data_IF_226089479966
#
_entry.id   IF_226089479966
#
_cell.length_a   1.000
_cell.length_b   1.000
_cell.length_c   1.000
_cell.angle_alpha   90.00
_cell.angle_beta   90.00
_cell.angle_gamma   90.00
#
_symmetry.space_group_name_H-M   'P 1'
#
loop_
_entity.id
_entity.type
_entity.pdbx_description
1 polymer ?
#
# COMPACT_ATOMS: atom_id res chain seq x y z
N UNK A 1 -7.06 6.65 22.17
CA UNK A 1 -8.22 5.95 22.06
C UNK A 1 -8.40 5.09 22.87
N UNK A 2 -9.58 4.74 23.89
CA UNK A 2 -9.39 3.79 24.50
C UNK A 2 -9.89 2.13 23.87
N UNK A 3 -8.97 1.19 24.27
CA UNK A 3 -9.39 -0.12 23.38
C UNK A 3 -10.66 -0.37 23.03
N UNK A 4 -11.86 -0.38 23.99
CA UNK A 4 -13.08 -1.03 24.25
C UNK A 4 -13.77 0.01 22.82
N UNK A 5 -13.60 1.32 22.68
CA UNK A 5 -13.70 2.12 22.11
C UNK A 5 -13.68 2.13 20.51
N UNK A 6 -12.08 1.67 20.42
CA UNK A 6 -11.74 1.30 18.74
C UNK A 6 -12.39 -0.01 18.18
N UNK A 7 -12.47 -1.30 19.84
CA UNK A 7 -12.98 -2.47 19.27
C UNK A 7 -14.08 -2.35 18.78
N UNK A 8 -15.10 -1.47 19.17
CA UNK A 8 -16.76 -1.10 18.72
C UNK A 8 -16.70 -0.53 17.75
N UNK A 9 -15.87 0.65 17.35
CA UNK A 9 -15.94 1.12 16.18
C UNK A 9 -15.38 0.08 14.61
N UNK A 10 -14.26 -0.69 14.96
CA UNK A 10 -14.44 -1.45 14.30
C UNK A 10 -15.65 -2.72 13.85
N UNK A 11 -16.00 -3.32 14.38
CA UNK A 11 -17.73 -3.73 14.95
C UNK A 11 -18.33 -3.10 14.11
N UNK A 12 -18.48 -2.11 14.26
CA UNK A 12 -19.57 -0.94 13.54
C UNK A 12 -19.42 -0.82 12.19
N UNK A 13 -18.46 -0.92 11.90
CA UNK A 13 -17.94 -0.85 10.75
C UNK A 13 -18.07 -2.19 9.88
N UNK A 14 -17.74 -3.30 10.86
CA UNK A 14 -17.89 -4.58 9.65
C UNK A 14 -19.43 -5.11 9.95
N UNK A 15 -20.36 -4.68 10.47
CA UNK A 15 -21.81 -4.82 10.82
C UNK A 15 -22.24 -3.54 9.79
N UNK A 16 -21.76 -2.63 9.23
CA UNK A 16 -22.68 -1.77 8.08
C UNK A 16 -21.98 -2.55 6.72
N UNK A 17 -20.31 -3.05 6.51
CA UNK A 17 -20.06 -3.42 5.53
C UNK A 17 -21.13 -4.99 5.27
N UNK A 18 -21.17 -6.15 6.56
CA UNK A 18 -22.41 -6.55 6.68
C UNK A 18 -23.65 -6.43 5.78
N UNK A 19 -24.59 -4.88 6.05
CA UNK A 19 -25.59 -4.43 5.36
C UNK A 19 -25.43 -4.10 4.69
N UNK A 20 -24.07 -3.92 4.03
CA UNK A 20 -23.99 -3.33 2.50
C UNK A 20 -23.74 -4.31 1.43
N UNK A 21 -23.43 -5.80 1.85
CA UNK A 21 -23.28 -6.86 1.49
C UNK A 21 -24.67 -7.82 0.99
N UNK A 22 -25.60 -7.76 2.08
CA UNK A 22 -26.93 -7.98 2.20
C UNK A 22 -27.67 -7.27 1.37
N UNK A 23 -27.46 -5.89 1.26
CA UNK A 23 -28.41 -4.56 0.25
C UNK A 23 -28.06 -6.06 -1.34
N UNK A 24 -26.41 -5.33 -1.51
CA UNK A 24 -26.88 -6.34 -2.74
C UNK A 24 -27.35 -7.92 -3.39
N UNK A 25 -27.31 -8.68 -2.39
CA UNK A 25 -27.63 -9.77 -2.25
C UNK A 25 -29.23 -9.81 -2.51
N UNK A 26 -30.02 -9.13 -1.39
CA UNK A 26 -31.00 -9.06 -1.52
C UNK A 26 -31.74 -8.32 -3.36
N UNK A 27 -31.04 -7.27 -3.60
CA UNK A 27 -30.83 -7.22 -5.45
C UNK A 27 -31.06 -7.75 -6.56
N UNK A 28 -30.25 -8.84 -6.06
CA UNK A 28 -29.51 -9.83 -7.29
C UNK A 28 -28.60 -9.08 -7.94
N UNK A 29 -27.62 -8.33 -7.10
CA UNK A 29 -26.88 -7.57 -7.92
C UNK A 29 -25.23 -8.11 -7.48
N UNK A 30 -25.24 -8.86 -7.02
CA UNK A 30 -23.93 -9.59 -5.80
C UNK A 30 -23.06 -10.31 -6.92
N UNK A 31 -23.53 -10.57 -7.65
CA UNK A 31 -22.51 -11.94 -8.65
C UNK A 31 -22.05 -10.74 -9.74
N UNK A 32 -22.68 -9.73 -10.00
CA UNK A 32 -22.73 -8.85 -11.36
C UNK A 32 -21.51 -7.69 -10.35
N UNK A 33 -21.59 -7.75 -9.07
CA UNK A 33 -20.75 -6.43 -8.38
C UNK A 33 -19.21 -7.03 -7.67
N UNK A 34 -17.88 -6.69 -8.55
CA UNK A 34 -16.95 -6.36 -7.98
C UNK A 34 -16.77 -5.16 -6.57
N UNK A 35 -16.35 -5.97 -5.47
CA UNK A 35 -15.98 -5.27 -4.20
C UNK A 35 -14.81 -5.57 -3.98
N UNK A 36 -13.96 -4.08 -3.68
CA UNK A 36 -13.12 -4.08 -3.26
C UNK A 36 -12.83 -3.36 -1.71
N UNK A 37 -12.01 -4.07 -0.91
CA UNK A 37 -12.07 -3.37 0.18
C UNK A 37 -10.50 -3.17 0.39
N UNK A 38 -10.28 -2.10 1.26
CA UNK A 38 -8.87 -2.16 1.82
C UNK A 38 -9.13 -0.54 2.77
N UNK A 39 -7.25 -0.71 2.80
CA UNK A 39 -7.42 0.82 4.08
C UNK A 39 -7.03 1.36 3.47
N UNK A 40 -6.89 3.11 3.35
CA UNK A 40 -6.01 3.99 3.27
C UNK A 40 -4.59 4.31 3.43
N UNK A 41 -4.36 4.19 4.79
CA UNK A 41 -3.36 3.71 5.25
C UNK A 41 -2.96 2.36 6.47
N UNK A 42 -1.76 2.61 7.40
CA UNK A 42 -2.08 1.97 8.57
C UNK A 42 -2.07 1.97 9.48
N UNK A 43 -2.24 1.19 11.05
CA UNK A 43 -3.03 2.07 12.09
C UNK A 43 -2.90 3.50 12.50
N UNK A 44 -3.50 3.92 12.76
CA UNK A 44 -3.78 5.77 13.44
C UNK A 44 -2.74 5.90 14.35
N UNK A 45 -2.13 6.88 14.61
CA UNK A 45 -1.26 7.61 15.59
C UNK A 45 -2.13 7.12 16.97
N UNK A 46 -3.83 7.02 17.19
CA UNK A 46 -4.15 6.86 18.55
C UNK A 46 -4.64 5.27 18.71
N UNK A 47 -4.90 4.19 17.96
CA UNK A 47 -5.47 3.26 17.92
C UNK A 47 -4.11 2.26 18.97
N UNK A 48 -4.89 1.55 19.14
CA UNK A 48 -4.35 1.01 20.84
C UNK A 48 -3.84 -0.49 20.45
N UNK A 49 -2.28 0.14 19.61
CA UNK A 49 -1.66 -1.02 19.00
C UNK A 49 -0.55 -1.47 19.96
N UNK A 50 -0.52 -1.67 21.21
CA UNK A 50 0.08 -2.62 21.83
C UNK A 50 -1.22 -3.91 22.40
N UNK A 51 -2.17 -3.22 22.87
CA UNK A 51 -3.00 -3.76 23.31
C UNK A 51 -4.35 -4.82 21.94
N UNK A 52 -4.12 -4.39 21.30
CA UNK A 52 -4.81 -4.74 19.72
C UNK A 52 -3.66 -5.79 18.77
N UNK A 53 -2.98 -5.31 18.75
CA UNK A 53 -1.84 -5.53 17.76
C UNK A 53 -2.13 -5.22 16.19
N UNK A 54 -2.99 -3.86 16.01
CA UNK A 54 -3.66 -3.80 14.99
C UNK A 54 -3.26 -3.18 13.72
N UNK A 55 -1.77 -3.50 13.92
CA UNK A 55 -0.11 -2.85 13.13
C UNK A 55 -0.11 -4.69 12.90
N UNK A 56 -0.41 -5.65 13.34
CA UNK A 56 -0.03 -7.00 12.63
C UNK A 56 1.38 -6.79 13.06
N UNK A 57 2.25 -6.40 14.50
CA UNK A 57 3.42 -6.72 14.91
C UNK A 57 4.28 -5.56 13.61
N UNK A 58 4.14 -4.99 12.40
CA UNK A 58 4.68 -4.49 11.63
C UNK A 58 5.54 -2.90 12.35
N UNK A 59 6.34 -2.84 11.81
CA UNK A 59 7.14 -1.17 12.14
C UNK A 59 6.00 -0.08 11.58
N UNK A 60 6.52 1.07 12.30
CA UNK A 60 5.41 2.48 11.88
C UNK A 60 4.33 2.23 12.23
N UNK A 61 3.28 3.31 11.62
CA UNK A 61 2.27 3.15 11.41
C UNK A 61 1.78 4.47 10.77
N UNK A 62 0.30 4.89 10.38
CA UNK A 62 0.14 6.18 9.72
C UNK A 62 0.75 7.26 9.83
N UNK A 63 1.33 8.29 8.53
CA UNK A 63 1.98 9.04 8.56
C UNK A 63 3.58 8.48 8.54
N UNK A 64 3.75 7.28 8.95
CA UNK A 64 5.51 6.88 8.42
C UNK A 64 5.67 5.55 7.01
N UNK A 65 6.30 5.61 6.21
CA UNK A 65 6.70 4.67 5.48
C UNK A 65 7.30 3.67 5.60
N UNK A 66 7.26 3.20 6.89
CA UNK A 66 7.64 1.54 7.34
C UNK A 66 6.41 0.61 6.68
N UNK A 67 6.49 -0.45 6.95
CA UNK A 67 5.22 -1.29 6.71
C UNK A 67 4.39 -1.13 7.38
N UNK A 68 4.17 -1.25 8.70
CA UNK A 68 3.69 -0.58 9.68
C UNK A 68 2.78 0.58 9.27
N UNK A 69 2.48 1.36 8.65
CA UNK A 69 2.05 2.59 7.79
C UNK A 69 1.63 2.52 6.42
N UNK A 70 1.73 1.74 5.68
CA UNK A 70 1.87 1.77 4.22
C UNK A 70 1.24 0.24 3.26
N UNK A 71 1.63 -1.15 4.53
CA UNK A 71 1.15 -2.00 4.25
C UNK A 71 -0.03 -2.52 4.74
N UNK A 72 -1.39 -2.30 4.09
CA UNK A 72 -2.94 -2.18 4.42
C UNK A 72 -3.65 -3.73 3.98
N UNK A 73 -4.30 -4.09 4.68
CA UNK A 73 -5.71 -5.30 4.15
C UNK A 73 -5.92 -4.63 2.61
N UNK A 74 -6.29 -6.12 1.78
CA UNK A 74 -6.80 -5.59 0.35
C UNK A 74 -7.23 -7.09 0.48
N UNK A 75 -8.63 -6.64 -0.09
CA UNK A 75 -10.01 -7.87 -0.35
C UNK A 75 -10.43 -7.35 -1.72
N UNK A 76 -10.80 -8.41 -2.81
CA UNK A 76 -11.47 -8.52 -3.66
C UNK A 76 -12.24 -9.69 -3.66
N UNK A 77 -13.47 -9.41 -3.84
CA UNK A 77 -14.27 -10.47 -3.95
C UNK A 77 -15.55 -10.00 -4.97
N UNK A 78 -15.85 -10.95 -5.73
CA UNK A 78 -17.09 -11.31 -6.68
C UNK A 78 -17.27 -12.78 -6.50
N UNK A 79 -18.59 -13.17 -6.39
CA UNK A 79 -18.98 -14.20 -6.21
C UNK A 79 -19.18 -15.38 -7.23
N UNK A 80 -18.63 -16.56 -7.43
CA UNK A 80 -18.22 -17.18 -9.15
C UNK A 80 -16.92 -16.48 -10.00
N UNK A 81 -16.71 -15.69 -9.86
CA UNK A 81 -16.00 -15.12 -10.46
C UNK A 81 -13.78 -14.69 -9.76
N UNK A 82 -14.43 -14.38 -8.63
CA UNK A 82 -13.20 -13.69 -7.83
C UNK A 82 -13.06 -15.30 -7.06
N UNK A 83 -11.97 -15.86 -7.21
CA UNK A 83 -11.73 -17.53 -6.62
C UNK A 83 -11.08 -17.20 -5.18
N UNK A 84 -11.45 -18.00 -4.10
CA UNK A 84 -10.75 -17.78 -2.67
C UNK A 84 -9.62 -18.02 -2.68
N UNK A 85 -8.51 -17.45 -2.70
CA UNK A 85 -6.88 -17.50 -1.99
C UNK A 85 -6.75 -16.60 -1.86
N UNK A 86 -5.57 -16.68 -1.10
CA UNK A 86 -3.90 -15.41 -1.02
C UNK A 86 -2.97 -15.55 -1.82
N UNK A 87 -2.73 -14.07 -2.48
CA UNK A 87 -1.81 -13.81 -3.09
C UNK A 87 -0.68 -13.05 -2.53
N UNK A 88 0.89 -12.87 -2.71
CA UNK A 88 1.74 -11.96 -2.39
C UNK A 88 2.34 -11.68 -3.43
N UNK A 89 1.49 -10.60 -4.65
CA UNK A 89 2.36 -9.63 -5.20
C UNK A 89 2.37 -8.75 -4.65
N UNK A 90 3.50 -7.76 -5.13
CA UNK A 90 3.63 -6.86 -4.46
C UNK A 90 2.45 -5.94 -5.24
N UNK A 91 1.61 -4.61 -4.91
CA UNK A 91 0.42 -4.11 -5.52
C UNK A 91 0.64 -2.67 -4.60
N UNK A 92 -0.28 -1.62 -4.97
CA UNK A 92 -0.26 -0.36 -4.57
C UNK A 92 -1.14 0.31 -4.88
N UNK A 93 -1.89 1.46 -4.43
CA UNK A 93 -2.75 2.28 -4.73
C UNK A 93 -3.24 2.74 -6.17
N UNK A 94 -2.35 3.34 -6.44
CA UNK A 94 -1.90 3.43 -8.31
C UNK A 94 -2.28 2.45 -8.99
N UNK A 95 -2.13 1.28 -8.63
CA UNK A 95 -2.75 -0.01 -9.59
C UNK A 95 -4.20 0.39 -9.59
N UNK A 96 -4.88 0.79 -8.90
CA UNK A 96 -6.13 0.58 -8.87
C UNK A 96 -6.68 1.37 -10.21
N UNK A 97 -6.24 2.47 -10.55
CA UNK A 97 -6.83 3.46 -11.74
C UNK A 97 -6.69 2.75 -12.77
N UNK A 98 -5.43 2.06 -13.40
CA UNK A 98 -5.62 1.40 -14.70
C UNK A 98 -6.13 -0.48 -14.43
N UNK A 99 -6.11 -0.95 -13.73
CA UNK A 99 -7.07 -2.15 -13.17
C UNK A 99 -8.47 -2.05 -13.68
N UNK A 100 -9.22 -1.19 -12.89
CA UNK A 100 -10.45 -0.40 -13.08
C UNK A 100 -11.05 -0.24 -14.10
N UNK A 101 -10.18 0.32 -15.15
CA UNK A 101 -9.88 0.46 -16.30
C UNK A 101 -10.06 -0.49 -17.50
N UNK A 102 -9.24 -1.10 -17.26
CA UNK A 102 -9.62 -2.25 -17.46
C UNK A 102 -10.14 -3.27 -17.46
N UNK A 103 -10.84 -3.30 -16.11
CA UNK A 103 -12.47 -3.93 -16.08
C UNK A 103 -13.61 -3.57 -16.68
N UNK A 104 -13.70 -2.42 -16.85
CA UNK A 104 -14.55 -1.30 -17.54
C UNK A 104 -14.18 -1.38 -19.32
N UNK A 105 -13.40 -1.59 -19.72
CA UNK A 105 -13.17 -0.97 -20.65
C UNK A 105 -12.77 0.51 -21.15
N UNK A 106 -12.13 1.19 -20.22
CA UNK A 106 -11.93 2.43 -20.43
C UNK A 106 -10.52 2.87 -20.39
N UNK A 107 -9.46 2.07 -20.98
CA UNK A 107 -8.17 2.15 -20.82
C UNK A 107 -7.83 3.74 -21.21
N UNK A 108 -8.86 3.92 -22.41
CA UNK A 108 -8.19 4.87 -23.34
C UNK A 108 -7.91 6.10 -22.58
N UNK A 109 -8.98 6.35 -21.30
CA UNK A 109 -9.00 7.36 -20.53
C UNK A 109 -8.06 7.62 -19.49
N UNK A 110 -7.14 6.24 -19.13
CA UNK A 110 -6.25 6.40 -18.05
C UNK A 110 -5.18 7.50 -18.70
N UNK A 111 -5.35 8.23 -17.44
CA UNK A 111 -3.65 9.48 -17.79
C UNK A 111 -2.49 8.44 -17.41
N UNK A 112 -1.70 8.97 -17.55
CA UNK A 112 -0.25 7.95 -17.54
C UNK A 112 -0.02 7.99 -16.13
N UNK A 113 0.19 7.13 -15.68
CA UNK A 113 0.37 6.37 -13.97
C UNK A 113 1.52 5.56 -13.47
N UNK A 114 1.79 5.93 -12.63
CA UNK A 114 2.93 4.93 -12.02
C UNK A 114 2.21 2.92 -12.06
N UNK A 115 1.26 3.22 -11.92
CA UNK A 115 0.17 1.85 -11.92
C UNK A 115 0.26 0.79 -12.90
N UNK A 116 -0.14 -0.07 -12.56
CA UNK A 116 -0.54 -1.43 -13.71
C UNK A 116 -1.44 -1.88 -13.50
N UNK A 117 -2.06 -2.62 -14.58
CA UNK A 117 -3.04 -3.52 -14.49
C UNK A 117 -2.40 -4.81 -13.80
N UNK A 118 -3.47 -5.03 -12.49
CA UNK A 118 -3.30 -6.25 -11.40
C UNK A 118 -4.96 -6.90 -11.50
N UNK A 119 -6.04 -6.25 -12.39
CA UNK A 119 -6.71 -7.49 -12.80
C UNK A 119 -6.86 -8.87 -12.88
N UNK A 120 -5.84 -9.24 -13.58
CA UNK A 120 -5.65 -11.02 -13.51
C UNK A 120 -5.59 -11.32 -12.55
N UNK A 121 -4.86 -10.92 -11.58
CA UNK A 121 -5.10 -11.35 -10.18
C UNK A 121 -6.30 -11.74 -9.40
N UNK A 122 -6.76 -10.57 -9.70
CA UNK A 122 -8.05 -11.32 -9.20
C UNK A 122 -9.16 -12.35 -9.54
N UNK A 123 -8.82 -13.11 -10.91
CA UNK A 123 -9.62 -14.01 -11.89
C UNK A 123 -8.85 -15.20 -11.93
N UNK A 124 -7.65 -15.12 -10.76
CA UNK A 124 -6.70 -16.02 -10.91
C UNK A 124 -5.51 -16.51 -11.87
N UNK A 125 -5.44 -15.53 -12.51
CA UNK A 125 -4.18 -14.87 -13.44
C UNK A 125 -3.32 -14.64 -12.73
N UNK A 126 -2.49 -14.09 -13.40
CA UNK A 126 -0.55 -14.06 -12.93
C UNK A 126 -0.26 -12.60 -13.52
N UNK A 127 0.56 -11.66 -12.64
CA UNK A 127 0.89 -10.72 -12.91
C UNK A 127 2.56 -10.66 -12.50
N UNK A 128 3.34 -10.07 -13.55
CA UNK A 128 4.86 -9.57 -12.84
C UNK A 128 4.46 -8.19 -11.85
N UNK A 129 4.56 -8.53 -10.77
CA UNK A 129 4.59 -7.24 -9.72
C UNK A 129 5.94 -7.02 -9.30
N UNK A 130 7.05 -7.44 -9.09
CA UNK A 130 8.42 -7.97 -8.26
C UNK A 130 9.07 -7.20 -9.14
N UNK A 131 9.04 -6.84 -10.59
CA UNK A 131 10.19 -6.35 -11.48
C UNK A 131 9.37 -4.41 -11.72
N UNK A 132 9.00 -4.17 -10.68
CA UNK A 132 9.16 -2.94 -10.70
C UNK A 132 9.41 -1.80 -9.43
N UNK A 133 9.35 -0.40 -9.81
CA UNK A 133 9.75 -0.14 -8.53
C UNK A 133 8.72 0.70 -7.98
N UNK A 134 8.02 0.66 -6.54
CA UNK A 134 7.06 0.78 -5.87
C UNK A 134 7.84 2.21 -5.29
N UNK A 135 7.24 3.61 -5.12
CA UNK A 135 7.33 4.61 -4.75
C UNK A 135 7.11 5.44 -3.62
N UNK A 136 7.48 6.31 -3.07
CA UNK A 136 6.57 6.81 -2.11
C UNK A 136 7.22 7.98 -1.29
N UNK A 137 6.70 9.22 -1.24
CA UNK A 137 6.81 10.83 -0.70
C UNK A 137 6.58 11.07 0.37
N UNK A 138 6.02 11.33 1.61
CA UNK A 138 5.59 12.27 2.45
C UNK A 138 6.03 13.15 3.04
N UNK A 139 5.05 14.40 3.08
CA UNK A 139 5.55 15.72 3.82
C UNK A 139 6.97 16.14 3.36
N UNK A 140 8.00 15.51 2.28
CA UNK A 140 9.08 16.11 1.92
C UNK A 140 9.70 16.06 2.64
N UNK A 141 9.60 14.99 3.73
CA UNK A 141 10.42 14.44 4.55
C UNK A 141 10.88 13.08 4.59
N UNK A 142 10.06 11.87 4.35
CA UNK A 142 10.06 10.82 3.83
C UNK A 142 10.03 10.60 2.57
N UNK A 143 11.05 9.26 2.56
CA UNK A 143 11.12 8.51 1.30
C UNK A 143 10.81 7.06 1.62
N UNK A 144 10.35 6.44 0.05
CA UNK A 144 10.58 4.80 0.11
C UNK A 144 10.60 4.36 -1.01
N UNK A 145 11.33 3.42 -1.37
CA UNK A 145 11.35 2.31 -2.85
C UNK A 145 11.42 1.52 -2.26
N UNK A 146 10.86 0.76 -2.79
CA UNK A 146 10.77 -1.33 -2.68
C UNK A 146 10.88 -1.16 -4.59
N UNK A 147 11.43 -2.66 -4.28
CA UNK A 147 12.13 -3.03 -6.04
C UNK A 147 12.24 -4.41 -5.24
N UNK A 148 11.24 -5.77 -5.82
CA UNK A 148 11.45 -6.98 -5.32
C UNK A 148 11.65 -7.96 -3.94
N UNK A 149 12.70 -7.90 -3.04
CA UNK A 149 12.66 -8.31 -1.75
C UNK A 149 13.08 -7.51 -0.89
N UNK A 150 13.31 -5.97 -1.72
CA UNK A 150 14.60 -4.61 -0.66
C UNK A 150 13.51 -3.70 -0.68
N UNK A 151 13.59 -3.09 0.13
CA UNK A 151 13.06 -2.09 0.65
C UNK A 151 14.20 -0.74 1.45
N UNK A 152 13.86 0.54 1.04
CA UNK A 152 15.06 1.64 1.04
C UNK A 152 14.03 2.27 1.56
N UNK A 153 14.45 3.32 3.10
CA UNK A 153 13.46 4.22 3.31
C UNK A 153 14.15 5.10 4.46
N UNK A 154 13.60 6.15 4.37
CA UNK A 154 13.59 7.53 5.42
C UNK A 154 12.75 8.05 6.31
N UNK A 155 12.20 8.10 7.09
CA UNK A 155 11.22 9.02 7.92
C UNK A 155 11.97 10.14 8.41
N UNK A 156 12.70 10.66 8.24
CA UNK A 156 12.74 11.84 8.72
C UNK A 156 13.89 12.66 7.57
N UNK A 157 13.60 14.12 7.79
CA UNK A 157 14.32 15.31 6.73
C UNK A 157 16.17 14.65 7.14
N UNK A 158 16.84 14.57 6.12
CA UNK A 158 18.36 14.36 6.25
C UNK A 158 18.78 13.21 7.32
N UNK A 159 18.08 12.06 7.43
CA UNK A 159 18.31 11.24 8.43
C UNK A 159 19.22 10.12 7.41
N UNK A 160 19.76 9.58 7.78
CA UNK A 160 20.30 8.37 6.55
C UNK A 160 19.47 7.31 6.24
N UNK A 161 19.40 7.07 5.00
CA UNK A 161 18.79 5.62 4.72
C UNK A 161 18.79 4.42 5.33
N UNK A 162 17.65 3.92 6.20
CA UNK A 162 17.28 2.89 6.28
C UNK A 162 17.31 1.22 4.95
N UNK A 163 18.20 0.76 5.24
CA UNK A 163 17.55 -0.39 3.61
C UNK A 163 17.35 -1.97 4.77
N UNK A 164 16.10 -3.17 4.05
CA UNK A 164 15.18 -3.69 4.65
C UNK A 164 15.58 -4.84 3.33
N UNK A 165 15.39 -6.31 3.71
CA UNK A 165 14.94 -7.18 3.00
C UNK A 165 13.77 -7.49 3.73
N UNK A 166 12.61 -7.04 3.10
CA UNK A 166 11.08 -7.02 3.70
C UNK A 166 10.66 -8.59 3.85
N UNK A 167 11.58 -9.88 2.62
CA UNK A 167 10.78 -11.09 2.77
C UNK A 167 11.49 -11.89 3.81
N UNK A 168 12.50 -11.27 4.41
CA UNK A 168 13.37 -12.31 5.36
C UNK A 168 12.66 -11.12 6.82
N UNK A 169 12.47 -10.29 6.54
CA UNK A 169 12.61 -9.11 7.99
C UNK A 169 11.22 -8.21 7.40
N UNK A 170 9.94 -8.33 7.61
CA UNK A 170 8.90 -7.86 7.34
C UNK A 170 8.29 -7.35 8.24
N UNK A 171 9.35 -7.22 9.45
CA UNK A 171 9.25 -5.77 10.58
C UNK A 171 10.33 -4.85 10.62
N UNK A 172 11.22 -5.15 9.56
CA UNK A 172 11.72 -3.63 9.35
C UNK A 172 12.65 -3.55 11.03
N UNK A 173 13.11 -4.69 11.25
CA UNK A 173 14.02 -5.09 12.59
C UNK A 173 15.32 -4.52 12.51
N UNK A 174 16.11 -5.45 11.34
CA UNK A 174 17.52 -5.55 10.93
C UNK A 174 17.70 -4.53 9.66
N UNK A 175 18.17 -3.21 10.26
CA UNK A 175 18.79 -2.59 9.55
C UNK A 175 19.85 -2.50 8.19
N UNK A 176 20.04 -3.16 7.33
CA UNK A 176 21.05 -3.67 6.60
C UNK A 176 22.33 -2.35 5.72
N UNK A 177 21.68 -1.38 5.71
CA UNK A 177 22.52 -0.11 4.78
C UNK A 177 23.92 -0.19 5.07
N UNK A 178 24.43 -0.85 6.64
CA UNK A 178 26.08 -1.19 6.43
C UNK A 178 26.53 -1.55 5.73
N UNK A 179 25.86 -3.00 5.62
CA UNK A 179 26.11 -4.08 4.95
C UNK A 179 26.31 -4.11 3.42
N UNK A 180 25.30 -3.14 3.12
CA UNK A 180 24.80 -3.05 1.52
C UNK A 180 24.88 -1.62 1.03
N UNK A 181 25.90 -0.96 1.62
CA UNK A 181 25.98 0.56 0.92
C UNK A 181 25.53 1.20 -0.42
N UNK A 182 26.28 0.03 -1.44
CA UNK A 182 26.18 0.34 -2.93
C UNK A 182 24.53 0.23 -3.26
N UNK A 183 24.06 -0.47 -2.40
CA UNK A 183 22.46 -0.94 -2.67
C UNK A 183 21.49 0.34 -2.30
N UNK A 184 22.55 1.25 -1.26
CA UNK A 184 21.73 2.17 -0.59
C UNK A 184 22.17 3.22 -1.45
N UNK A 185 22.80 3.79 -1.96
CA UNK A 185 23.43 4.44 -3.14
C UNK A 185 22.29 4.31 -4.34
N UNK A 186 22.14 3.07 -4.85
CA UNK A 186 21.41 2.64 -5.77
C UNK A 186 20.50 3.02 -5.98
N UNK A 187 19.51 2.76 -4.90
CA UNK A 187 18.29 3.03 -4.24
C UNK A 187 17.81 4.45 -4.30
N UNK A 188 18.56 5.37 -3.51
CA UNK A 188 18.88 6.87 -3.36
C UNK A 188 19.05 7.71 -4.75
N UNK A 189 19.42 6.94 -5.84
CA UNK A 189 19.88 7.32 -7.17
C UNK A 189 18.15 7.42 -7.97
N UNK A 190 17.66 6.02 -7.70
CA UNK A 190 16.22 5.98 -8.28
C UNK A 190 14.94 7.18 -7.48
N UNK A 191 15.16 7.17 -5.94
CA UNK A 191 13.86 7.51 -5.87
C UNK A 191 14.35 9.53 -6.27
N UNK A 192 15.51 9.50 -6.61
CA UNK A 192 15.89 11.40 -6.76
C UNK A 192 15.45 11.43 -8.37
N UNK A 193 15.05 9.72 -9.06
CA UNK A 193 14.53 9.94 -10.24
C UNK A 193 13.32 9.67 -10.48
N UNK A 194 12.59 9.37 -9.61
CA UNK A 194 10.40 8.66 -9.00
C UNK A 194 10.34 9.88 -8.82
N UNK A 195 10.67 11.35 -8.36
CA UNK A 195 10.18 12.35 -7.66
C UNK A 195 10.21 13.19 -9.36
N UNK A 196 8.70 13.70 -8.41
CA UNK A 196 8.65 14.59 -10.18
C UNK A 196 7.48 15.86 -8.82
N UNK A 197 8.22 17.00 -9.17
CA UNK A 197 7.70 18.51 -8.35
C UNK A 197 6.38 18.32 -8.73
N UNK A 198 5.57 19.03 -7.17
CA UNK A 198 4.61 18.97 -7.23
C UNK A 198 4.51 20.87 -6.47
N UNK A 199 3.44 21.03 -7.49
CA UNK A 199 3.20 22.96 -6.39
C UNK A 199 2.54 22.66 -5.43
N UNK A 200 1.82 21.36 -5.51
CA UNK A 200 0.40 21.59 -3.92
C UNK A 200 1.53 20.85 -3.01
N UNK A 201 2.45 19.94 -3.28
CA UNK A 201 3.32 19.49 -2.78
C UNK A 201 4.95 19.67 -2.57
N UNK A 202 5.26 20.31 -2.94
CA UNK A 202 6.55 20.53 -3.08
C UNK A 202 7.65 20.27 -2.32
N UNK A 203 8.36 19.50 -2.27
CA UNK A 203 9.72 19.50 -1.06
C UNK A 203 10.92 20.16 -1.26
N UNK A 204 11.53 20.01 -0.14
CA UNK A 204 12.65 20.98 0.01
C UNK A 204 13.73 21.12 -1.52
N UNK A 205 13.99 20.54 -2.07
CA UNK A 205 15.16 20.06 -3.37
C UNK A 205 14.09 20.85 -4.73
N UNK A 206 12.79 21.38 -4.39
CA UNK A 206 11.70 22.01 -5.34
C UNK A 206 12.08 23.44 -5.70
N UNK A 207 12.51 23.49 -4.13
CA UNK A 207 12.05 25.16 -3.95
C UNK A 207 13.95 25.86 -3.79
N UNK A 208 14.74 25.15 -4.53
CA UNK A 208 16.03 25.60 -4.94
C UNK A 208 16.18 25.70 -6.80
N UNK A 209 15.19 25.58 -7.64
CA UNK A 209 15.16 25.92 -8.18
C UNK A 209 14.62 27.44 -8.74
#
# INVERSE_FOLDING_TARGET
MNTKRYAALVTHMDYHIGRLLGALDNLGLRENTLIIFASDNGAAVMAPISELNCHAGLKGRKGQLYEGGIKVPLIVNQPGRVPARQISNQVYFPDFMPTLAALTGSEKAVPQTDGIDISPLFFGGEVDTDHRYLYWEFHGKQRALRFGDWKCVTVKKDAPLELYRITDDPREEHNLAKDFPEKVKEFDAIMHRMHKPSENYPIPEDKKK
#
